data_IF_602957334229
#
_entry.id   IF_602957334229
#
_cell.length_a   1.000
_cell.length_b   1.000
_cell.length_c   1.000
_cell.angle_alpha   90.00
_cell.angle_beta   90.00
_cell.angle_gamma   90.00
#
_symmetry.space_group_name_H-M   'P 1'
#
loop_
_entity.id
_entity.type
_entity.pdbx_description
1 polymer ?
#
# COMPACT_ATOMS: atom_id res chain seq x y z
N UNK A 1 1.46 44.41 32.39
CA UNK A 1 0.89 44.56 31.14
C UNK A 1 1.73 42.81 30.44
N UNK A 2 2.78 42.82 30.05
CA UNK A 2 3.68 42.28 29.35
C UNK A 2 2.95 40.54 29.31
N UNK A 3 2.82 40.03 30.67
CA UNK A 3 2.30 38.38 30.61
C UNK A 3 1.42 38.40 29.95
N UNK A 4 0.25 39.14 29.87
CA UNK A 4 -1.08 38.79 28.50
C UNK A 4 -0.28 38.78 27.31
N UNK A 5 -0.31 39.45 27.11
CA UNK A 5 0.65 39.20 25.35
C UNK A 5 1.26 38.03 25.30
N UNK A 6 2.72 38.00 25.84
CA UNK A 6 2.88 36.29 25.83
C UNK A 6 2.10 34.78 25.84
N UNK A 7 0.59 35.23 26.69
CA UNK A 7 -0.08 34.14 26.98
C UNK A 7 -0.89 33.76 25.87
N UNK A 8 -1.55 34.96 24.93
CA UNK A 8 -1.96 35.36 23.50
C UNK A 8 -1.26 34.73 22.70
N UNK A 9 0.15 34.89 22.47
CA UNK A 9 1.23 34.77 21.66
C UNK A 9 1.29 33.19 21.56
N UNK A 10 1.56 32.33 22.59
CA UNK A 10 1.30 30.88 23.07
C UNK A 10 0.02 30.38 22.99
N UNK A 11 -0.85 30.81 22.65
CA UNK A 11 -2.23 30.06 22.50
C UNK A 11 -2.25 29.99 20.90
N UNK A 12 -2.16 31.26 20.38
CA UNK A 12 -1.73 31.49 18.96
C UNK A 12 -0.64 30.10 17.90
N UNK A 13 0.43 30.17 18.92
CA UNK A 13 0.98 28.99 18.32
C UNK A 13 0.68 27.97 18.35
N UNK A 14 -0.02 27.22 19.22
CA UNK A 14 -0.71 26.34 19.69
C UNK A 14 -1.50 25.71 18.91
N UNK A 15 -2.65 27.20 18.98
CA UNK A 15 -3.78 26.46 18.00
C UNK A 15 -2.89 26.44 16.12
N UNK A 16 -1.69 27.04 16.17
CA UNK A 16 -1.64 26.87 14.61
C UNK A 16 -0.76 25.20 13.97
N UNK A 17 -0.11 25.06 15.19
CA UNK A 17 0.75 23.64 15.38
C UNK A 17 -0.83 22.62 15.62
N UNK A 18 -1.71 22.90 16.17
CA UNK A 18 -2.66 21.55 15.99
C UNK A 18 -3.52 21.93 14.68
N UNK A 19 -3.66 22.86 14.03
CA UNK A 19 -4.07 22.89 12.60
C UNK A 19 -3.32 22.12 11.72
N UNK A 20 -1.84 22.42 12.18
CA UNK A 20 -0.68 21.99 10.88
C UNK A 20 -0.85 19.99 11.14
N UNK A 21 -0.77 19.81 12.55
CA UNK A 21 -1.13 18.36 12.66
C UNK A 21 -2.38 17.46 12.19
N UNK A 22 -3.40 17.61 12.60
CA UNK A 22 -4.83 17.90 11.69
C UNK A 22 -4.72 17.29 10.33
N UNK A 23 -3.36 18.65 9.24
CA UNK A 23 -3.92 18.28 8.01
C UNK A 23 -3.06 17.21 7.49
N UNK A 24 -2.01 16.61 7.81
CA UNK A 24 -1.10 15.62 7.34
C UNK A 24 -1.70 14.11 7.11
N UNK A 25 -3.15 13.79 7.84
CA UNK A 25 -3.67 12.69 7.75
C UNK A 25 -4.39 12.00 6.72
N UNK A 26 -4.76 12.93 5.92
CA UNK A 26 -6.13 12.85 4.64
C UNK A 26 -5.26 12.25 3.23
N UNK A 27 -4.99 11.58 3.11
CA UNK A 27 -4.99 10.87 1.77
C UNK A 27 -5.92 10.32 1.43
N UNK A 28 -6.11 10.87 -0.08
CA UNK A 28 -7.50 10.75 -0.88
C UNK A 28 -7.28 8.84 -0.95
N UNK A 29 -8.18 8.13 -0.93
CA UNK A 29 -8.01 6.66 -1.05
C UNK A 29 -8.66 6.23 -2.88
N UNK A 30 -7.03 5.58 -2.89
CA UNK A 30 -7.10 5.11 -4.43
C UNK A 30 -8.51 4.50 -4.67
N UNK A 31 -8.84 4.76 -5.73
CA UNK A 31 -10.32 4.47 -6.89
C UNK A 31 -9.93 3.04 -6.83
N UNK A 32 -10.88 2.36 -6.16
CA UNK A 32 -11.15 1.11 -6.36
C UNK A 32 -11.59 0.75 -7.89
N UNK A 33 -10.66 -0.71 -8.16
CA UNK A 33 -10.90 -1.03 -9.47
C UNK A 33 -11.86 -1.84 -9.90
N UNK A 34 -12.42 -1.58 -11.08
CA UNK A 34 -13.34 -2.12 -11.97
C UNK A 34 -14.19 -3.36 -11.62
N UNK A 35 -15.42 -3.09 -11.14
CA UNK A 35 -15.93 -4.85 -10.74
C UNK A 35 -15.97 -5.61 -12.18
N UNK A 36 -15.56 -6.77 -12.14
CA UNK A 36 -15.71 -7.62 -13.42
C UNK A 36 -16.49 -8.92 -12.75
N UNK A 37 -16.37 -9.26 -11.85
CA UNK A 37 -16.20 -10.92 -11.09
C UNK A 37 -18.19 -10.79 -10.14
N UNK A 38 -18.79 -9.80 -9.66
CA UNK A 38 -20.22 -9.79 -9.29
C UNK A 38 -21.30 -9.77 -9.73
N UNK A 39 -22.01 -10.73 -9.73
CA UNK A 39 -23.30 -11.41 -10.39
C UNK A 39 -24.19 -9.95 -11.03
N UNK A 40 -23.99 -8.91 -10.27
CA UNK A 40 -24.31 -7.20 -10.92
C UNK A 40 -23.48 -6.30 -11.47
N UNK A 41 -22.38 -6.80 -12.02
CA UNK A 41 -21.59 -6.53 -12.86
C UNK A 41 -22.52 -5.92 -13.86
N UNK A 42 -22.13 -4.56 -14.27
CA UNK A 42 -22.38 -4.08 -15.68
C UNK A 42 -20.78 -4.25 -17.04
N UNK A 43 -19.81 -4.31 -16.52
CA UNK A 43 -18.82 -4.54 -17.10
C UNK A 43 -18.44 -6.06 -17.53
N UNK A 44 -18.37 -6.12 -18.43
CA UNK A 44 -17.83 -7.41 -19.53
C UNK A 44 -16.31 -7.24 -19.85
N UNK A 45 -15.77 -8.64 -19.00
CA UNK A 45 -14.62 -9.02 -19.92
C UNK A 45 -14.08 -8.73 -21.53
N UNK A 46 -13.32 -8.40 -22.11
CA UNK A 46 -13.17 -8.45 -23.44
C UNK A 46 -11.85 -8.53 -23.68
N UNK A 47 -11.62 -9.40 -25.25
CA UNK A 47 -9.66 -9.76 -25.23
C UNK A 47 -9.30 -8.43 -25.24
N UNK A 48 -9.65 -6.96 -25.51
CA UNK A 48 -9.33 -6.07 -25.34
C UNK A 48 -8.49 -5.31 -23.65
N UNK A 49 -9.32 -6.03 -23.14
CA UNK A 49 -8.56 -5.30 -21.80
C UNK A 49 -7.39 -6.47 -21.52
N UNK A 50 -6.63 -7.15 -22.39
CA UNK A 50 -5.18 -8.37 -22.09
C UNK A 50 -4.58 -7.53 -23.44
N UNK A 51 -3.27 -7.73 -22.80
CA UNK A 51 -1.87 -7.63 -23.88
C UNK A 51 -2.16 -9.18 -24.66
N UNK A 52 -1.53 -8.93 -25.67
CA UNK A 52 -1.59 -10.17 -26.48
C UNK A 52 -0.48 -11.44 -25.94
N UNK A 53 0.47 -11.29 -24.95
CA UNK A 53 1.20 -11.77 -24.40
C UNK A 53 0.63 -12.07 -23.21
N UNK A 54 -0.73 -12.10 -22.37
CA UNK A 54 -1.73 -12.51 -21.52
C UNK A 54 -2.46 -13.64 -21.99
N UNK A 55 -2.97 -13.07 -23.16
CA UNK A 55 -3.93 -14.28 -23.90
C UNK A 55 -3.58 -15.25 -24.51
N UNK A 56 -2.42 -15.40 -24.22
CA UNK A 56 -1.32 -16.60 -24.64
C UNK A 56 -1.17 -17.79 -23.76
N UNK A 57 -1.61 -17.30 -22.13
CA UNK A 57 -1.19 -18.00 -21.73
C UNK A 57 -2.43 -18.94 -20.92
N UNK A 58 -1.98 -20.69 -20.68
CA UNK A 58 -3.39 -21.38 -20.61
C UNK A 58 -3.72 -21.26 -19.20
N UNK A 59 -4.73 -22.45 -18.72
CA UNK A 59 -4.92 -21.84 -17.12
C UNK A 59 -4.00 -22.56 -16.03
N UNK A 60 -3.04 -23.64 -16.61
CA UNK A 60 -2.00 -24.09 -15.93
C UNK A 60 -0.75 -23.02 -15.78
N UNK A 61 -0.46 -22.26 -16.57
CA UNK A 61 0.39 -21.36 -16.71
C UNK A 61 0.07 -20.08 -15.33
N UNK A 62 -1.68 -19.84 -15.84
CA UNK A 62 -1.62 -18.79 -15.08
C UNK A 62 -2.06 -19.12 -13.66
N UNK A 63 -1.98 -20.53 -12.68
CA UNK A 63 -1.91 -21.28 -11.92
C UNK A 63 -0.49 -20.64 -11.34
N UNK A 64 0.56 -21.45 -12.13
CA UNK A 64 2.11 -21.04 -11.90
C UNK A 64 2.26 -20.00 -11.58
N UNK A 65 1.78 -18.78 -12.57
CA UNK A 65 2.37 -17.46 -12.21
C UNK A 65 1.76 -16.75 -11.05
N UNK A 66 0.18 -17.00 -10.88
CA UNK A 66 -0.10 -16.97 -9.39
C UNK A 66 0.40 -17.67 -8.01
N UNK A 67 1.14 -18.83 -7.98
CA UNK A 67 2.06 -19.19 -7.10
C UNK A 67 3.27 -18.65 -6.97
N UNK A 68 3.57 -18.29 -8.01
CA UNK A 68 4.86 -18.09 -8.06
C UNK A 68 4.82 -16.20 -7.39
N UNK A 69 3.92 -15.55 -7.60
CA UNK A 69 3.80 -14.43 -7.34
C UNK A 69 3.18 -14.46 -5.68
N UNK A 70 2.69 -15.52 -5.11
CA UNK A 70 2.57 -15.49 -3.83
C UNK A 70 3.85 -15.95 -3.26
N UNK A 71 5.26 -16.85 -3.36
CA UNK A 71 6.24 -16.66 -2.81
C UNK A 71 6.88 -15.89 -2.80
N UNK A 72 6.70 -14.81 -4.18
CA UNK A 72 7.53 -13.54 -3.67
C UNK A 72 6.90 -12.47 -2.97
N UNK A 73 5.65 -12.87 -2.76
CA UNK A 73 4.99 -11.65 -1.76
C UNK A 73 5.16 -11.82 -0.59
N UNK A 74 5.14 -13.48 -0.11
CA UNK A 74 5.21 -13.97 1.39
C UNK A 74 7.02 -13.63 1.19
N UNK A 75 7.97 -13.56 0.80
CA UNK A 75 9.07 -13.26 0.88
C UNK A 75 9.46 -11.91 1.04
N UNK A 76 8.33 -10.64 0.22
CA UNK A 76 8.83 -9.81 0.88
C UNK A 76 8.13 -8.98 2.23
N UNK A 77 6.45 -9.37 2.45
CA UNK A 77 5.90 -9.80 3.90
C UNK A 77 7.19 -9.84 4.71
N UNK A 78 7.84 -10.82 4.72
CA UNK A 78 8.78 -11.79 5.72
C UNK A 78 9.64 -11.08 5.95
N UNK A 79 10.33 -10.15 5.23
CA UNK A 79 11.43 -9.29 5.47
C UNK A 79 10.82 -8.00 5.93
N UNK A 80 9.10 -7.46 5.80
CA UNK A 80 9.27 -6.65 6.32
C UNK A 80 8.89 -6.66 7.82
N UNK A 81 8.16 -7.63 8.11
CA UNK A 81 7.72 -8.41 9.09
C UNK A 81 9.11 -8.66 10.29
N UNK A 82 10.55 -9.07 9.59
CA UNK A 82 11.94 -9.13 10.16
C UNK A 82 12.48 -7.80 10.91
N UNK A 83 12.00 -6.63 10.12
CA UNK A 83 12.77 -5.24 11.05
C UNK A 83 11.78 -4.85 11.44
N UNK A 84 10.57 -4.92 11.52
CA UNK A 84 9.03 -4.08 12.07
C UNK A 84 9.31 -3.74 13.85
N UNK A 85 10.06 -4.58 14.42
CA UNK A 85 10.37 -4.96 15.85
C UNK A 85 11.48 -3.83 16.28
N UNK A 86 13.01 -3.95 15.41
CA UNK A 86 13.70 -3.02 15.50
C UNK A 86 13.19 -1.32 15.17
N UNK A 87 12.46 -1.28 14.03
CA UNK A 87 11.77 0.20 13.80
C UNK A 87 11.14 0.49 14.78
N UNK A 88 10.04 -0.36 15.46
CA UNK A 88 8.95 0.22 16.30
C UNK A 88 10.11 1.12 17.79
N UNK A 89 11.11 0.09 18.09
CA UNK A 89 11.98 0.51 19.15
C UNK A 89 12.81 1.74 18.71
N UNK A 90 13.07 1.91 17.60
CA UNK A 90 14.29 3.13 17.07
C UNK A 90 12.63 4.26 17.20
N UNK A 91 11.49 4.02 16.59
CA UNK A 91 10.23 5.01 16.48
C UNK A 91 10.06 5.87 17.85
N UNK A 92 10.42 4.82 19.09
CA UNK A 92 9.45 4.78 20.18
C UNK A 92 10.94 6.07 20.77
N UNK A 93 12.36 5.30 20.81
CA UNK A 93 13.64 6.05 20.95
C UNK A 93 13.55 7.47 20.69
N UNK A 94 13.57 7.34 19.17
CA UNK A 94 13.58 8.72 18.31
C UNK A 94 12.51 9.84 18.71
N UNK A 95 11.09 9.40 19.03
CA UNK A 95 10.42 10.46 19.33
C UNK A 95 10.43 11.02 20.59
N UNK A 96 10.65 10.36 21.77
CA UNK A 96 11.02 10.47 22.88
C UNK A 96 12.33 10.94 23.34
N UNK A 97 13.25 10.47 22.87
CA UNK A 97 14.91 10.91 23.54
C UNK A 97 15.95 11.64 22.60
N UNK A 98 15.72 11.12 21.37
CA UNK A 98 16.63 11.35 20.61
C UNK A 98 15.80 11.74 19.07
N UNK A 99 14.95 12.84 18.48
CA UNK A 99 14.42 12.87 17.18
C UNK A 99 15.33 12.49 16.43
N UNK A 100 16.99 13.01 15.99
CA UNK A 100 17.64 12.52 14.78
C UNK A 100 17.49 11.09 14.30
N UNK A 101 17.66 10.41 15.76
CA UNK A 101 17.45 9.03 15.10
C UNK A 101 15.92 8.52 14.50
N UNK A 102 15.17 9.20 14.27
CA UNK A 102 14.13 8.94 13.26
C UNK A 102 14.59 8.51 11.70
N UNK A 103 15.60 9.46 11.20
CA UNK A 103 16.36 8.92 9.83
C UNK A 103 16.90 7.22 9.36
N UNK A 104 17.42 6.50 10.76
CA UNK A 104 17.36 5.35 11.51
C UNK A 104 16.37 4.59 10.59
N UNK A 105 15.45 5.03 10.52
CA UNK A 105 14.08 3.60 10.66
C UNK A 105 13.81 3.79 8.92
N UNK A 106 13.77 2.07 8.92
CA UNK A 106 13.77 1.60 7.24
C UNK A 106 12.28 1.52 6.99
N UNK A 107 11.99 2.36 5.61
CA UNK A 107 10.62 2.73 5.67
C UNK A 107 10.32 1.37 4.68
N UNK A 108 11.23 0.60 3.86
CA UNK A 108 11.11 -0.64 3.23
C UNK A 108 9.98 -0.67 1.91
N UNK A 109 10.79 1.01 1.39
CA UNK A 109 10.08 1.51 0.04
C UNK A 109 9.71 0.77 -1.20
N UNK A 110 11.08 0.03 -1.25
CA UNK A 110 11.59 -0.92 -2.46
C UNK A 110 10.08 -2.17 -2.04
N UNK A 111 10.29 -3.05 -1.34
CA UNK A 111 9.31 -4.48 -0.83
C UNK A 111 8.13 -4.05 -0.60
N UNK A 112 7.84 -2.36 -0.47
CA UNK A 112 6.32 -2.34 -0.47
C UNK A 112 5.75 -1.50 -2.07
N UNK A 113 6.99 -1.03 -2.90
CA UNK A 113 6.00 -1.26 -4.35
C UNK A 113 6.49 -1.99 -5.19
N UNK A 114 7.23 -3.65 -5.10
CA UNK A 114 7.17 -4.86 -5.23
C UNK A 114 5.51 -5.59 -5.00
N UNK A 115 5.52 -5.53 -3.58
CA UNK A 115 3.92 -6.13 -3.29
C UNK A 115 2.91 -5.45 -3.90
N UNK A 116 3.04 -4.15 -4.24
CA UNK A 116 1.99 -3.40 -4.87
C UNK A 116 1.97 -3.58 -6.62
N UNK A 117 3.32 -4.05 -6.93
CA UNK A 117 3.36 -4.39 -8.41
C UNK A 117 2.60 -6.26 -8.61
N UNK A 118 3.18 -6.75 -7.65
CA UNK A 118 2.44 -8.42 -7.82
C UNK A 118 1.06 -7.99 -7.27
N UNK A 119 0.59 -7.21 -6.33
CA UNK A 119 -1.16 -7.12 -6.60
C UNK A 119 -1.58 -7.13 -8.00
N UNK A 120 -0.83 -6.30 -8.69
CA UNK A 120 -1.40 -5.79 -10.02
C UNK A 120 -0.94 -6.86 -11.23
N UNK A 121 0.11 -7.63 -10.42
CA UNK A 121 -0.36 -8.91 -11.45
C UNK A 121 -1.09 -9.75 -11.43
N UNK A 122 -1.23 -9.96 -10.16
CA UNK A 122 -2.40 -10.96 -9.63
C UNK A 122 -4.31 -10.31 -10.08
N UNK A 123 -4.37 -9.12 -9.95
CA UNK A 123 -5.23 -8.80 -10.09
C UNK A 123 -5.92 -9.19 -12.04
N UNK A 124 -4.91 -8.82 -12.73
CA UNK A 124 -4.76 -9.13 -14.09
C UNK A 124 -4.70 -10.36 -14.58
N UNK A 125 -3.93 -11.42 -13.87
CA UNK A 125 -4.52 -12.77 -13.95
C UNK A 125 -5.26 -13.45 -13.52
N UNK A 126 -6.42 -13.09 -12.44
CA UNK A 126 -7.69 -12.93 -12.29
C UNK A 126 -8.64 -12.75 -12.65
N UNK A 127 -8.44 -11.94 -13.51
CA UNK A 127 -9.10 -10.96 -14.68
C UNK A 127 -8.94 -12.52 -15.74
N UNK A 128 -8.23 -12.40 -16.18
CA UNK A 128 -8.15 -13.28 -17.10
C UNK A 128 -8.04 -14.87 -17.31
N UNK A 129 -7.99 -15.33 -16.05
CA UNK A 129 -8.62 -16.81 -15.52
C UNK A 129 -10.19 -16.68 -15.41
N UNK A 130 -10.94 -15.41 -14.64
CA UNK A 130 -12.03 -14.85 -15.18
C UNK A 130 -12.69 -14.98 -16.92
N UNK A 131 -12.11 -14.73 -17.43
CA UNK A 131 -12.54 -14.27 -18.59
C UNK A 131 -12.22 -16.18 -19.44
N UNK A 132 -11.58 -16.75 -19.43
CA UNK A 132 -10.96 -17.99 -19.44
C UNK A 132 -12.18 -18.68 -18.93
N UNK A 133 -12.33 -18.83 -18.18
CA UNK A 133 -13.88 -19.27 -17.07
C UNK A 133 -12.75 -21.03 -17.03
N UNK A 134 -11.03 -20.50 -16.24
CA UNK A 134 -10.46 -21.48 -16.12
C UNK A 134 -11.23 -22.31 -14.39
N UNK A 135 -11.14 -23.64 -14.60
CA UNK A 135 -11.60 -24.06 -12.80
C UNK A 135 -10.61 -24.24 -12.34
N UNK A 136 -10.65 -23.84 -11.06
CA UNK A 136 -9.94 -23.98 -9.79
C UNK A 136 -9.64 -25.53 -9.65
#
# INVERSE_FOLDING_TARGET
MQKVEQLNLLSKVGLLIIILLLSGCAKNAPSLPKDYSSVDSKNKLSKDDFTSKLLQLDCQEIKVQLEQLDKINETNISKIKSTRVKDQTIGYISTVLFPPLWFAIDNHTDEKSKIDEVYKQKDNLFKLQAYKKCKI
#
